data_IF_476429862366
#
_entry.id   IF_476429862366
#
_cell.length_a   1.000
_cell.length_b   1.000
_cell.length_c   1.000
_cell.angle_alpha   90.00
_cell.angle_beta   90.00
_cell.angle_gamma   90.00
#
_symmetry.space_group_name_H-M   'P 1'
#
loop_
_entity.id
_entity.type
_entity.pdbx_description
1 polymer ?
#
# COMPACT_ATOMS: atom_id res chain seq x y z
N UNK A 1 22.80 18.76 35.85
CA UNK A 1 21.81 17.90 36.80
C UNK A 1 20.67 17.42 35.42
N UNK A 2 20.75 16.09 35.32
CA UNK A 2 20.51 15.82 34.07
C UNK A 2 18.89 15.09 34.28
N UNK A 3 17.92 15.86 33.83
CA UNK A 3 16.33 16.10 33.71
C UNK A 3 15.63 14.58 33.02
N UNK A 4 15.43 13.45 33.82
CA UNK A 4 14.73 12.66 33.23
C UNK A 4 13.36 12.39 32.62
N UNK A 5 13.18 12.46 31.42
CA UNK A 5 12.18 12.49 30.94
C UNK A 5 11.46 11.18 31.48
N UNK A 6 9.82 11.38 32.33
CA UNK A 6 9.44 10.22 32.73
C UNK A 6 8.45 9.51 31.53
N UNK A 7 8.38 8.50 30.75
CA UNK A 7 7.69 7.79 30.16
C UNK A 7 6.12 7.25 30.62
N UNK A 8 5.13 8.50 30.62
CA UNK A 8 3.85 7.82 30.85
C UNK A 8 3.17 6.25 30.70
N UNK A 9 2.75 5.93 31.25
CA UNK A 9 2.63 4.34 31.24
C UNK A 9 1.50 4.37 30.44
N UNK A 10 1.50 3.18 29.34
CA UNK A 10 0.25 3.04 28.26
C UNK A 10 -0.79 2.44 29.49
N UNK A 11 -2.28 3.80 29.07
CA UNK A 11 -3.39 3.29 29.98
C UNK A 11 -3.93 2.29 29.21
N UNK A 12 -4.70 1.30 29.87
CA UNK A 12 -5.10 -0.71 29.68
C UNK A 12 -6.22 -0.30 28.68
N UNK A 13 -5.90 -0.49 27.64
CA UNK A 13 -6.55 -0.66 26.19
C UNK A 13 -7.82 -1.66 26.31
N UNK A 14 -8.49 -1.23 25.98
CA UNK A 14 -10.69 -1.90 26.42
C UNK A 14 -10.30 -2.45 25.23
N UNK A 15 -11.01 -4.42 24.78
CA UNK A 15 -10.85 -5.14 23.57
C UNK A 15 -11.75 -4.27 22.38
N UNK A 16 -12.11 -3.53 22.61
CA UNK A 16 -13.37 -2.61 21.79
C UNK A 16 -12.28 -1.67 21.02
N UNK A 17 -11.20 -0.80 21.63
CA UNK A 17 -10.33 0.23 21.27
C UNK A 17 -9.16 -0.64 20.69
N UNK A 18 -8.98 -1.61 19.75
CA UNK A 18 -8.67 -2.29 19.21
C UNK A 18 -8.40 -2.42 17.81
N UNK A 19 -10.23 -1.98 17.67
CA UNK A 19 -10.89 -2.19 16.09
C UNK A 19 -10.84 -1.10 15.75
N UNK A 20 -10.28 0.14 16.64
CA UNK A 20 -10.02 1.38 16.07
C UNK A 20 -8.77 1.75 15.54
N UNK A 21 -8.22 2.36 14.32
CA UNK A 21 -6.85 2.44 13.93
C UNK A 21 -6.92 4.17 14.99
N UNK A 22 -6.13 3.97 15.42
CA UNK A 22 -5.25 5.01 16.43
C UNK A 22 -4.68 6.63 14.88
N UNK A 23 -5.95 7.44 15.37
CA UNK A 23 -5.58 8.58 14.25
C UNK A 23 -3.59 9.30 14.10
N UNK A 24 -3.19 8.95 15.45
CA UNK A 24 -1.79 9.10 15.02
C UNK A 24 -0.49 8.10 14.17
N UNK A 25 -1.22 6.88 13.74
CA UNK A 25 -0.66 5.68 13.11
C UNK A 25 -1.21 5.39 11.97
N UNK A 26 -2.17 6.49 11.11
CA UNK A 26 -2.75 6.18 9.96
C UNK A 26 -1.31 6.80 9.09
N UNK A 27 -0.44 5.55 8.83
CA UNK A 27 0.50 5.27 7.57
C UNK A 27 -0.43 4.08 6.93
N UNK A 28 -0.27 4.55 5.26
CA UNK A 28 -0.66 3.76 4.50
C UNK A 28 -0.23 2.51 4.92
N UNK A 29 -0.89 1.57 4.95
CA UNK A 29 -0.68 0.16 5.47
C UNK A 29 0.55 -0.65 4.08
N UNK A 30 0.68 0.43 3.15
CA UNK A 30 1.78 -0.02 2.30
C UNK A 30 3.01 0.81 2.23
N UNK A 31 4.20 0.36 3.02
CA UNK A 31 4.94 1.51 3.07
C UNK A 31 5.63 1.92 1.49
N UNK A 32 5.98 2.53 1.40
CA UNK A 32 6.04 3.16 0.50
C UNK A 32 7.92 2.70 0.81
N UNK A 33 8.65 1.69 -0.16
CA UNK A 33 10.11 1.77 0.06
C UNK A 33 10.69 3.03 -0.27
N UNK A 34 11.66 4.06 0.64
CA UNK A 34 12.57 4.61 0.48
C UNK A 34 13.73 4.28 -0.24
N UNK A 35 13.40 4.47 -1.71
CA UNK A 35 13.89 4.77 -2.46
C UNK A 35 15.51 5.92 -2.56
N UNK A 36 16.45 5.77 -2.65
CA UNK A 36 17.40 6.52 -2.17
C UNK A 36 17.00 8.40 -3.43
N UNK A 37 16.53 7.61 -4.81
CA UNK A 37 16.23 8.24 -5.91
C UNK A 37 14.76 8.10 -6.18
N UNK A 38 13.81 9.27 -6.04
CA UNK A 38 12.33 9.44 -6.62
C UNK A 38 12.56 9.40 -8.18
N UNK A 39 14.00 9.06 -8.56
CA UNK A 39 14.23 9.83 -10.23
C UNK A 39 13.30 8.92 -11.37
N UNK A 40 12.35 7.98 -10.96
CA UNK A 40 11.58 6.97 -12.02
C UNK A 40 10.16 7.54 -11.90
N UNK A 41 9.91 7.62 -13.29
CA UNK A 41 8.59 7.77 -13.57
C UNK A 41 7.91 6.97 -13.90
N UNK A 42 5.99 6.35 -13.11
CA UNK A 42 5.44 5.72 -13.87
C UNK A 42 4.39 6.50 -14.59
N UNK A 43 4.54 6.38 -15.96
CA UNK A 43 3.56 6.35 -16.87
C UNK A 43 2.48 6.49 -16.59
N UNK A 44 1.36 7.80 -17.19
CA UNK A 44 0.20 7.68 -16.35
C UNK A 44 -0.72 6.47 -17.25
N UNK A 45 -0.11 6.01 -18.48
CA UNK A 45 -0.69 4.87 -19.04
C UNK A 45 -1.01 3.75 -18.61
N UNK A 46 0.39 3.23 -17.93
CA UNK A 46 0.49 1.98 -17.14
C UNK A 46 -0.47 2.14 -15.88
N UNK A 47 -0.88 3.17 -15.27
CA UNK A 47 -1.69 3.25 -14.62
C UNK A 47 -3.38 3.45 -15.04
N UNK A 48 -3.34 3.92 -16.10
CA UNK A 48 -5.03 3.58 -16.46
C UNK A 48 -4.73 2.41 -17.15
N UNK A 49 -4.27 1.44 -17.59
CA UNK A 49 -3.98 0.09 -17.96
C UNK A 49 -4.37 -0.63 -17.09
N UNK A 50 -3.41 -0.44 -15.71
CA UNK A 50 -3.67 -0.87 -14.46
C UNK A 50 -5.30 -1.28 -13.82
N UNK A 51 -5.86 0.10 -13.91
CA UNK A 51 -6.95 0.04 -13.57
C UNK A 51 -7.93 -0.37 -14.34
N UNK A 52 -7.87 -0.32 -15.94
CA UNK A 52 -8.92 -1.11 -16.11
C UNK A 52 -8.95 -2.49 -16.59
N UNK A 53 -7.55 -2.95 -16.21
CA UNK A 53 -7.50 -4.43 -16.58
C UNK A 53 -7.16 -5.43 -15.61
N UNK A 54 -7.19 -4.75 -13.84
CA UNK A 54 -6.96 -5.37 -13.04
C UNK A 54 -7.70 -4.85 -11.67
N UNK A 55 -9.19 -4.02 -12.34
CA UNK A 55 -9.12 -3.47 -11.04
C UNK A 55 -10.07 -4.06 -9.96
N UNK A 56 -9.79 -3.76 -8.70
CA UNK A 56 -10.08 -4.84 -7.72
C UNK A 56 -11.30 -3.91 -7.00
N UNK A 57 -12.55 -4.29 -6.80
CA UNK A 57 -13.81 -3.48 -5.89
C UNK A 57 -14.14 -4.05 -4.41
N UNK A 58 -13.41 -5.38 -4.09
CA UNK A 58 -13.86 -5.90 -3.00
C UNK A 58 -15.31 -6.70 -2.92
N UNK A 59 -15.60 -6.96 -4.10
CA UNK A 59 -17.17 -7.39 -4.09
C UNK A 59 -17.05 -8.65 -3.45
N UNK A 60 -18.42 -8.99 -3.55
CA UNK A 60 -18.15 -10.54 -2.53
C UNK A 60 -18.14 -11.73 -4.02
N UNK A 61 -17.85 -10.99 -5.13
CA UNK A 61 -18.18 -11.94 -6.33
C UNK A 61 -16.56 -11.72 -6.91
N UNK A 62 -15.63 -10.80 -6.40
CA UNK A 62 -14.52 -10.59 -6.52
C UNK A 62 -13.54 -12.04 -6.29
N UNK A 63 -12.48 -12.48 -6.62
CA UNK A 63 -11.61 -13.11 -5.69
C UNK A 63 -9.86 -12.61 -6.08
N UNK A 64 -9.93 -12.34 -4.92
CA UNK A 64 -8.95 -11.37 -4.37
C UNK A 64 -7.20 -12.17 -4.53
N UNK A 65 -7.40 -13.86 -4.86
CA UNK A 65 -6.33 -14.45 -5.48
C UNK A 65 -5.86 -14.03 -6.98
N UNK A 66 -7.04 -14.29 -7.58
CA UNK A 66 -7.12 -14.24 -9.14
C UNK A 66 -6.66 -12.55 -8.92
N UNK A 67 -6.97 -11.78 -8.86
CA UNK A 67 -6.88 -10.20 -8.75
C UNK A 67 -4.87 -10.15 -8.79
N UNK A 68 -4.09 -10.62 -7.16
CA UNK A 68 -3.07 -10.24 -6.96
C UNK A 68 -2.35 -10.85 -8.07
N UNK A 69 -2.80 -12.64 -8.58
CA UNK A 69 -2.12 -12.99 -10.14
C UNK A 69 -2.02 -12.08 -11.51
N UNK A 70 -3.32 -11.80 -11.50
CA UNK A 70 -3.41 -11.05 -12.41
C UNK A 70 -3.04 -9.79 -12.30
N UNK A 71 -2.45 -9.31 -11.41
CA UNK A 71 -1.55 -8.19 -11.29
C UNK A 71 0.07 -8.52 -11.12
N UNK A 72 0.57 -9.74 -10.80
CA UNK A 72 1.80 -9.73 -10.75
C UNK A 72 2.42 -9.95 -12.30
N UNK A 73 0.85 -10.81 -13.14
CA UNK A 73 0.85 -11.15 -14.52
C UNK A 73 1.33 -9.51 -15.45
N UNK A 74 0.56 -8.59 -15.27
CA UNK A 74 0.87 -7.35 -15.67
C UNK A 74 1.66 -6.41 -15.37
N UNK A 75 2.08 -6.41 -14.23
CA UNK A 75 3.48 -5.85 -13.61
C UNK A 75 4.77 -6.28 -13.94
N UNK A 76 4.83 -7.68 -14.58
CA UNK A 76 6.29 -8.22 -14.90
C UNK A 76 6.85 -7.45 -15.97
N UNK A 77 6.18 -6.82 -17.54
CA UNK A 77 6.30 -6.26 -18.27
C UNK A 77 6.94 -4.43 -18.00
N UNK A 78 6.46 -4.31 -16.51
CA UNK A 78 6.42 -3.10 -16.13
C UNK A 78 8.26 -3.00 -15.67
N UNK A 79 9.49 -3.05 -16.31
CA UNK A 79 10.53 -2.53 -15.82
C UNK A 79 11.09 -1.23 -16.06
N UNK A 80 11.97 -0.88 -14.33
CA UNK A 80 12.84 0.45 -14.38
C UNK A 80 14.01 0.43 -14.21
N UNK A 81 14.96 0.38 -14.41
CA UNK A 81 16.41 0.29 -14.40
C UNK A 81 16.64 0.80 -13.24
N UNK A 82 17.54 -0.27 -12.35
CA UNK A 82 18.13 0.33 -11.37
C UNK A 82 16.67 0.37 -10.16
N UNK A 83 15.86 -0.02 -10.42
CA UNK A 83 14.97 -0.36 -8.95
C UNK A 83 13.68 -1.40 -9.16
N UNK A 84 13.66 -1.88 -7.97
CA UNK A 84 13.35 -3.51 -7.48
C UNK A 84 12.05 -3.68 -8.10
N UNK A 85 11.78 -4.76 -8.77
CA UNK A 85 10.77 -4.56 -9.15
C UNK A 85 9.27 -4.72 -7.93
N UNK A 86 9.45 -5.36 -7.02
CA UNK A 86 9.17 -5.14 -5.90
C UNK A 86 8.50 -4.18 -5.44
N UNK A 87 9.22 -3.17 -5.70
CA UNK A 87 9.08 -1.44 -5.56
C UNK A 87 7.82 -0.63 -6.56
N UNK A 88 8.22 -1.25 -6.99
CA UNK A 88 7.05 -0.93 -8.52
C UNK A 88 6.32 -1.61 -8.28
N UNK A 89 6.15 -2.91 -8.27
CA UNK A 89 4.53 -3.36 -8.13
C UNK A 89 3.76 -2.91 -6.54
N UNK A 90 4.55 -2.51 -5.30
CA UNK A 90 4.13 -2.04 -4.30
C UNK A 90 3.14 -0.25 -4.49
N UNK A 91 4.34 0.17 -5.56
CA UNK A 91 3.84 1.76 -5.96
C UNK A 91 2.44 1.57 -6.86
N UNK A 92 2.36 0.42 -7.66
CA UNK A 92 1.28 -0.06 -8.62
C UNK A 92 0.00 -0.57 -7.56
N UNK A 93 0.17 -1.28 -7.38
CA UNK A 93 -0.71 -1.74 -6.56
C UNK A 93 -1.90 -1.25 -5.56
N UNK A 94 -1.67 0.13 -5.14
CA UNK A 94 -3.12 1.05 -4.62
C UNK A 94 -3.71 1.60 -6.05
N UNK A 95 -3.39 1.65 -7.27
CA UNK A 95 -3.64 1.90 -8.50
C UNK A 95 -4.71 1.04 -8.67
N UNK A 96 -4.41 -0.58 -8.45
CA UNK A 96 -5.68 -1.24 -9.25
C UNK A 96 -6.89 -2.28 -8.45
N UNK A 97 -6.53 -1.00 -6.33
CA UNK A 97 -7.90 -0.70 -5.92
C UNK A 97 -8.18 0.24 -6.03
N UNK A 98 -10.13 -0.10 -6.23
CA UNK A 98 -11.23 0.90 -6.35
C UNK A 98 -11.22 1.97 -5.21
N UNK A 99 -11.55 2.75 -4.97
CA UNK A 99 -11.73 3.94 -3.74
C UNK A 99 -12.02 3.59 -2.72
N UNK A 100 -13.68 2.80 -2.87
CA UNK A 100 -14.18 1.74 -1.94
C UNK A 100 -13.17 0.78 -1.41
N UNK A 101 -12.57 0.29 -1.55
CA UNK A 101 -11.10 -1.27 -1.07
C UNK A 101 -9.84 -0.53 -0.47
N UNK A 102 -9.68 1.09 -0.39
CA UNK A 102 -8.69 1.72 -0.08
C UNK A 102 -8.77 1.81 1.53
N UNK A 103 -9.70 1.31 2.31
CA UNK A 103 -10.14 1.42 3.64
C UNK A 103 -8.65 0.69 4.61
#
# INVERSE_FOLDING_TARGET
>A
MAEHQAQVPPRPRTMGSYSRPSVDNVKSPILHPTLPNNDYEIKSSTISMLQSAVQFNRMVSEDAHAHVKSFYELTDGTKVNGVPQEAIRLRLFPFTLNRAAKK
#
